data_IF_225854186577
#
_entry.id   IF_225854186577
#
_cell.length_a   1.000
_cell.length_b   1.000
_cell.length_c   1.000
_cell.angle_alpha   90.00
_cell.angle_beta   90.00
_cell.angle_gamma   90.00
#
_symmetry.space_group_name_H-M   'P 1'
#
loop_
_entity.id
_entity.type
_entity.pdbx_description
1 polymer ?
#
# COMPACT_ATOMS: atom_id res chain seq x y z
N UNK A 1 20.89 -29.38 44.91
CA UNK A 1 20.35 -29.31 43.70
C UNK A 1 19.70 -27.88 42.90
N UNK A 2 20.49 -27.28 42.22
CA UNK A 2 19.52 -25.97 41.56
C UNK A 2 19.47 -26.74 40.52
N UNK A 3 18.36 -26.77 39.97
CA UNK A 3 17.86 -27.04 38.62
C UNK A 3 18.22 -25.81 37.41
N UNK A 4 18.71 -26.15 36.41
CA UNK A 4 19.28 -25.10 35.04
C UNK A 4 18.04 -25.05 34.40
N UNK A 5 17.11 -24.25 34.62
CA UNK A 5 16.27 -23.76 33.58
C UNK A 5 16.98 -23.49 31.63
N UNK A 6 16.70 -24.70 30.99
CA UNK A 6 17.47 -24.05 29.85
C UNK A 6 15.96 -23.39 29.11
N UNK A 7 16.88 -22.17 29.03
CA UNK A 7 16.06 -21.13 27.80
C UNK A 7 15.80 -21.75 26.27
N UNK A 8 14.58 -22.45 25.94
CA UNK A 8 14.23 -22.51 24.38
C UNK A 8 14.52 -21.30 23.66
N UNK A 9 15.79 -20.92 23.03
CA UNK A 9 15.67 -20.00 22.08
C UNK A 9 14.65 -20.62 20.99
N UNK A 10 13.86 -20.17 20.92
CA UNK A 10 13.14 -20.53 19.49
C UNK A 10 13.96 -20.29 18.14
N UNK A 11 14.43 -21.03 17.64
CA UNK A 11 15.16 -21.28 16.55
C UNK A 11 13.91 -20.61 14.98
N UNK A 12 14.34 -19.07 15.31
CA UNK A 12 13.84 -18.58 13.21
C UNK A 12 14.35 -19.88 12.75
N UNK A 13 13.33 -20.91 12.03
CA UNK A 13 13.78 -20.96 10.67
C UNK A 13 14.32 -19.87 9.89
N UNK A 14 15.15 -20.44 9.44
CA UNK A 14 15.31 -19.73 7.77
C UNK A 14 14.79 -20.01 7.02
N UNK A 15 13.61 -19.59 6.35
CA UNK A 15 12.46 -20.26 5.75
C UNK A 15 12.99 -19.67 4.07
N UNK A 16 12.82 -21.02 3.20
CA UNK A 16 13.62 -20.51 1.86
C UNK A 16 12.96 -19.70 1.15
N UNK A 17 13.17 -19.39 0.08
CA UNK A 17 12.64 -18.32 -0.87
C UNK A 17 11.39 -18.42 -1.47
N UNK A 18 10.73 -19.51 -1.36
CA UNK A 18 9.42 -20.20 -1.64
C UNK A 18 8.10 -19.77 -1.01
N UNK A 19 8.29 -19.44 0.25
CA UNK A 19 7.48 -19.99 1.22
C UNK A 19 6.47 -18.81 1.21
N UNK A 20 4.88 -20.02 1.05
CA UNK A 20 3.47 -19.09 1.50
C UNK A 20 3.25 -18.08 2.48
N UNK A 21 2.90 -17.62 2.36
CA UNK A 21 2.38 -16.22 4.02
C UNK A 21 1.04 -17.22 4.42
N UNK A 22 1.08 -16.86 6.02
CA UNK A 22 -0.07 -17.41 6.23
C UNK A 22 -1.16 -16.48 5.97
N UNK A 23 -2.53 -16.58 5.50
CA UNK A 23 -3.50 -16.00 5.57
C UNK A 23 -4.20 -15.88 7.40
N UNK A 24 -4.45 -14.82 8.12
CA UNK A 24 -5.81 -15.17 9.34
C UNK A 24 -6.48 -14.80 8.92
N UNK A 25 -7.46 -15.43 9.53
CA UNK A 25 -8.83 -15.18 9.64
C UNK A 25 -9.29 -13.94 10.25
N UNK A 26 -9.96 -12.95 9.42
CA UNK A 26 -10.86 -11.56 9.84
C UNK A 26 -11.43 -11.60 10.96
N UNK A 27 -12.29 -12.73 11.24
CA UNK A 27 -13.04 -12.44 12.53
C UNK A 27 -12.35 -12.80 14.01
N UNK A 28 -11.60 -13.89 13.70
CA UNK A 28 -10.97 -14.46 15.00
C UNK A 28 -9.00 -14.38 15.06
N UNK A 29 -8.73 -13.92 14.06
CA UNK A 29 -7.20 -14.08 13.86
C UNK A 29 -6.36 -15.35 13.41
N UNK A 30 -7.43 -16.80 13.66
CA UNK A 30 -6.54 -18.07 13.81
C UNK A 30 -6.48 -18.02 11.68
N UNK A 31 -5.42 -19.20 11.84
CA UNK A 31 -4.85 -19.60 10.39
C UNK A 31 -5.49 -19.82 9.64
N UNK A 32 -5.96 -19.80 8.58
CA UNK A 32 -7.33 -19.55 7.41
C UNK A 32 -6.87 -20.32 6.16
N UNK A 33 -5.49 -20.02 5.36
CA UNK A 33 -5.11 -20.64 4.58
C UNK A 33 -3.34 -20.23 4.23
N UNK A 34 -2.63 -20.74 3.71
CA UNK A 34 -1.34 -20.79 3.54
C UNK A 34 -1.45 -19.82 1.59
N UNK A 35 -1.11 -19.00 1.37
CA UNK A 35 -1.53 -17.94 0.29
C UNK A 35 0.17 -17.72 -0.12
N UNK A 36 0.36 -17.96 -2.11
CA UNK A 36 1.79 -17.65 -2.62
C UNK A 36 1.60 -17.64 -3.80
N UNK A 37 2.23 -16.66 -4.96
CA UNK A 37 2.20 -16.95 -5.90
C UNK A 37 1.68 -18.10 -6.85
N UNK A 38 1.65 -19.47 -6.09
CA UNK A 38 1.56 -20.62 -7.15
C UNK A 38 0.12 -21.14 -6.24
N UNK A 39 -0.48 -20.88 -5.06
CA UNK A 39 -2.06 -20.88 -4.71
C UNK A 39 -2.64 -20.65 -5.59
N UNK A 40 -4.01 -21.77 -5.80
CA UNK A 40 -4.86 -21.19 -7.14
C UNK A 40 -5.19 -20.53 -7.41
N UNK A 41 -5.40 -20.99 -8.90
CA UNK A 41 -6.47 -20.47 -10.07
C UNK A 41 -8.02 -21.10 -9.48
N UNK A 42 -8.64 -20.09 -10.02
CA UNK A 42 -10.08 -20.44 -9.60
C UNK A 42 -10.85 -20.09 -8.64
N UNK A 43 -12.39 -19.63 -7.95
CA UNK A 43 -12.83 -19.30 -7.17
C UNK A 43 -13.89 -20.31 -6.04
N UNK A 44 -14.00 -19.58 -4.65
CA UNK A 44 -14.24 -20.63 -3.76
C UNK A 44 -14.86 -20.01 -2.52
N UNK A 45 -14.68 -20.71 -1.59
CA UNK A 45 -15.12 -20.20 -0.01
C UNK A 45 -14.15 -21.30 0.80
N UNK A 46 -13.36 -20.30 1.63
CA UNK A 46 -12.71 -20.80 2.81
C UNK A 46 -13.41 -20.91 4.09
N UNK A 47 -13.26 -21.87 4.72
CA UNK A 47 -14.38 -21.65 6.25
C UNK A 47 -12.90 -21.53 7.09
N UNK A 48 -12.98 -20.94 8.39
CA UNK A 48 -11.97 -20.71 9.52
C UNK A 48 -12.42 -22.24 9.93
N UNK A 49 -11.38 -22.99 10.51
CA UNK A 49 -11.74 -24.14 11.46
C UNK A 49 -12.01 -23.31 12.95
N UNK A 50 -11.98 -22.66 13.39
CA UNK A 50 -11.72 -22.31 14.76
C UNK A 50 -13.16 -21.39 15.46
N UNK A 51 -13.86 -20.40 14.12
CA UNK A 51 -14.85 -19.72 14.26
C UNK A 51 -15.90 -19.77 12.85
N UNK A 52 -15.72 -20.29 12.53
CA UNK A 52 -16.82 -20.90 10.86
C UNK A 52 -16.80 -19.45 10.14
N UNK A 53 -16.32 -18.53 10.42
CA UNK A 53 -16.03 -17.43 9.18
C UNK A 53 -15.85 -17.76 8.35
N UNK A 54 -16.47 -17.54 7.31
CA UNK A 54 -16.27 -17.59 5.33
C UNK A 54 -15.41 -16.51 5.03
N UNK A 55 -14.52 -16.64 4.39
CA UNK A 55 -13.50 -15.97 3.47
C UNK A 55 -13.85 -16.29 1.51
N UNK A 56 -13.93 -15.57 0.98
CA UNK A 56 -14.20 -15.77 -0.38
C UNK A 56 -12.60 -15.64 -1.07
N UNK A 57 -12.34 -16.40 -2.29
CA UNK A 57 -11.22 -16.06 -2.49
C UNK A 57 -11.49 -16.27 -4.27
N UNK A 58 -11.28 -15.21 -5.21
CA UNK A 58 -11.29 -15.45 -6.75
C UNK A 58 -10.13 -15.10 -7.50
N UNK A 59 -9.62 -16.51 -7.99
CA UNK A 59 -8.43 -15.92 -8.97
C UNK A 59 -7.06 -15.25 -8.18
N UNK A 60 -6.80 -16.24 -7.00
CA UNK A 60 -5.92 -15.44 -6.29
C UNK A 60 -5.90 -14.11 -5.51
N UNK A 61 -7.53 -13.65 -5.39
CA UNK A 61 -7.83 -12.42 -4.85
C UNK A 61 -8.63 -12.79 -4.01
N UNK A 62 -8.39 -12.79 -2.57
CA UNK A 62 -8.75 -13.18 -1.17
C UNK A 62 -9.62 -12.04 -0.70
N UNK A 63 -11.19 -11.80 0.14
CA UNK A 63 -11.65 -11.11 0.82
C UNK A 63 -11.66 -11.31 2.34
N UNK A 64 -10.59 -10.63 2.89
CA UNK A 64 -10.40 -10.52 4.09
C UNK A 64 -11.26 -9.84 4.64
N UNK A 65 -12.74 -9.11 4.36
CA UNK A 65 -13.14 -8.22 5.27
C UNK A 65 -14.48 -9.28 5.43
N UNK A 66 -15.16 -8.72 6.74
CA UNK A 66 -16.40 -8.73 7.55
C UNK A 66 -17.32 -8.39 6.24
N UNK A 67 -18.73 -9.29 6.20
CA UNK A 67 -20.05 -8.36 5.41
C UNK A 67 -20.52 -6.98 6.19
N UNK A 68 -20.26 -6.48 7.41
CA UNK A 68 -20.26 -5.46 8.07
C UNK A 68 -19.33 -4.47 7.83
N UNK A 69 -18.03 -4.72 7.57
CA UNK A 69 -17.15 -3.89 7.01
C UNK A 69 -17.17 -3.61 5.46
N UNK A 70 -17.40 -4.57 4.96
CA UNK A 70 -17.43 -4.24 3.33
C UNK A 70 -19.01 -3.45 3.02
N UNK A 71 -19.74 -3.53 3.92
CA UNK A 71 -21.10 -2.67 4.07
C UNK A 71 -20.57 -1.13 4.42
N UNK A 72 -19.74 -0.89 5.28
CA UNK A 72 -19.44 0.26 5.81
C UNK A 72 -18.47 1.15 4.75
N UNK A 73 -17.71 0.25 3.49
CA UNK A 73 -17.02 0.87 3.04
C UNK A 73 -17.73 1.21 1.93
N UNK A 74 -18.85 0.64 1.57
CA UNK A 74 -19.77 0.56 0.09
C UNK A 74 -19.54 1.97 -0.43
N UNK A 75 -20.24 3.31 0.87
CA UNK A 75 -20.06 4.40 -0.02
C UNK A 75 -18.94 4.95 -0.50
N UNK A 76 -17.51 5.15 -0.17
CA UNK A 76 -16.27 5.41 -0.09
C UNK A 76 -16.25 4.85 -1.03
N UNK A 77 -16.20 3.29 -1.69
CA UNK A 77 -15.94 2.27 -2.76
C UNK A 77 -16.02 3.17 -3.95
N UNK A 78 -17.81 3.26 -3.62
CA UNK A 78 -18.48 3.63 -4.88
C UNK A 78 -17.95 5.52 -5.50
N UNK A 79 -17.93 6.17 -4.35
CA UNK A 79 -17.57 7.65 -4.29
C UNK A 79 -16.39 7.41 -5.25
N UNK A 80 -15.18 6.93 -4.88
CA UNK A 80 -13.67 6.29 -5.30
C UNK A 80 -13.33 6.05 -6.88
N UNK A 81 -14.66 4.48 -6.74
CA UNK A 81 -14.56 4.39 -8.08
C UNK A 81 -15.00 5.17 -9.74
N UNK A 82 -16.33 5.99 -9.33
CA UNK A 82 -16.54 6.69 -9.90
C UNK A 82 -15.53 8.09 -10.66
N UNK A 83 -14.90 8.37 -9.18
CA UNK A 83 -13.91 9.34 -9.35
C UNK A 83 -12.52 9.07 -10.27
N UNK A 84 -12.11 8.09 -9.89
CA UNK A 84 -10.95 7.10 -10.70
C UNK A 84 -11.78 6.58 -12.43
N UNK A 85 -12.69 6.72 -12.28
CA UNK A 85 -13.70 6.25 -14.21
C UNK A 85 -13.22 7.69 -14.65
N UNK A 86 -13.79 8.97 -14.47
CA UNK A 86 -14.13 10.24 -14.67
C UNK A 86 -12.48 10.73 -14.67
N UNK A 87 -11.61 10.29 -13.96
CA UNK A 87 -10.18 10.64 -14.20
C UNK A 87 -9.78 9.94 -15.69
N UNK A 88 -9.87 8.94 -15.84
CA UNK A 88 -9.88 8.13 -17.18
C UNK A 88 -8.73 6.53 -16.95
N UNK A 89 -8.85 6.65 -15.34
CA UNK A 89 -7.99 5.47 -14.93
C UNK A 89 -8.45 4.04 -15.41
N UNK A 90 -7.63 3.17 -15.15
CA UNK A 90 -8.03 1.86 -15.88
C UNK A 90 -8.23 2.04 -17.53
N UNK A 91 -8.37 0.55 -17.76
CA UNK A 91 -8.00 0.19 -19.14
C UNK A 91 -8.97 -1.17 -19.19
N UNK A 92 -9.15 -1.73 -20.21
CA UNK A 92 -9.73 -3.05 -20.77
C UNK A 92 -8.50 -3.32 -21.56
N UNK A 93 -7.50 -3.04 -21.84
CA UNK A 93 -6.41 -3.51 -23.12
C UNK A 93 -5.30 -3.85 -21.74
N UNK A 94 -4.39 -5.03 -21.65
CA UNK A 94 -2.85 -5.21 -20.94
C UNK A 94 -2.18 -4.39 -20.86
N UNK A 95 -1.98 -3.56 -22.61
CA UNK A 95 -1.00 -2.53 -22.66
C UNK A 95 -0.90 -2.00 -21.81
N UNK A 96 -1.61 -1.01 -21.37
CA UNK A 96 -2.06 -0.13 -20.16
C UNK A 96 -1.56 -0.82 -19.06
N UNK A 97 -1.53 -1.54 -18.41
CA UNK A 97 -0.76 -1.96 -16.93
C UNK A 97 0.65 -2.47 -17.21
N UNK A 98 0.91 -3.07 -18.54
CA UNK A 98 2.36 -3.67 -18.48
C UNK A 98 3.09 -2.46 -19.01
N UNK A 99 2.65 -1.05 -19.20
CA UNK A 99 3.24 -0.10 -19.05
C UNK A 99 3.50 0.49 -18.01
N UNK A 100 2.38 0.44 -16.77
CA UNK A 100 2.63 1.29 -15.70
C UNK A 100 3.91 1.03 -14.95
N UNK A 101 4.48 1.77 -13.87
CA UNK A 101 4.40 3.33 -14.23
C UNK A 101 5.09 3.71 -15.09
N UNK A 102 5.90 3.50 -16.27
CA UNK A 102 7.04 4.08 -16.89
C UNK A 102 6.16 4.68 -18.69
N UNK A 103 4.90 4.47 -18.57
CA UNK A 103 4.58 4.85 -19.68
C UNK A 103 2.77 5.02 -19.46
N UNK A 104 2.16 6.29 -19.52
CA UNK A 104 0.52 6.00 -19.42
C UNK A 104 0.44 5.91 -20.92
N UNK A 105 -0.28 4.79 -21.61
CA UNK A 105 -0.41 5.07 -23.00
C UNK A 105 -2.11 5.79 -23.13
N UNK A 106 -2.73 6.27 -22.23
CA UNK A 106 -4.19 6.27 -21.93
C UNK A 106 -3.31 8.24 -22.21
N UNK A 107 -2.44 8.54 -21.62
CA UNK A 107 -1.74 10.46 -21.95
C UNK A 107 -2.94 10.99 -20.74
N UNK A 108 -3.63 10.34 -20.40
CA UNK A 108 -4.69 11.45 -19.04
C UNK A 108 -4.00 11.27 -17.96
N UNK A 109 -2.87 10.91 -17.58
CA UNK A 109 -2.32 10.90 -16.51
C UNK A 109 -1.06 10.61 -16.14
N UNK A 110 -0.30 10.67 -17.75
CA UNK A 110 0.94 10.85 -17.76
C UNK A 110 2.10 11.66 -16.25
N UNK A 111 1.41 12.81 -16.13
CA UNK A 111 2.23 13.87 -15.04
C UNK A 111 1.96 13.05 -13.83
N UNK A 112 1.32 12.50 -13.34
CA UNK A 112 1.41 11.97 -11.98
C UNK A 112 2.35 10.26 -12.14
N UNK A 113 1.94 9.55 -13.44
CA UNK A 113 2.60 8.23 -13.47
C UNK A 113 4.21 8.78 -13.71
N UNK A 114 4.66 9.75 -14.67
CA UNK A 114 5.62 10.23 -14.33
C UNK A 114 6.41 10.69 -12.48
N UNK A 115 5.73 11.40 -11.93
CA UNK A 115 6.19 11.11 -10.17
C UNK A 115 5.80 9.68 -10.12
N UNK A 116 5.56 8.92 -10.12
CA UNK A 116 5.72 7.43 -9.68
C UNK A 116 6.02 6.38 -9.79
N UNK A 117 6.60 6.77 -11.66
CA UNK A 117 7.97 6.26 -11.82
C UNK A 117 9.19 6.34 -11.27
N UNK A 118 9.20 8.03 -10.94
CA UNK A 118 10.28 8.40 -10.35
C UNK A 118 10.97 8.24 -8.75
N UNK A 119 9.82 8.27 -8.24
CA UNK A 119 9.41 7.37 -6.51
C UNK A 119 9.66 5.88 -6.44
N UNK A 120 9.48 5.25 -7.30
CA UNK A 120 9.86 3.88 -7.61
C UNK A 120 11.01 3.46 -7.85
N UNK A 121 11.56 4.01 -8.71
CA UNK A 121 13.07 3.75 -9.07
C UNK A 121 13.80 4.40 -7.70
N UNK A 122 13.46 5.37 -7.11
CA UNK A 122 14.16 6.06 -5.72
C UNK A 122 14.11 4.73 -4.37
N UNK A 123 12.95 4.10 -4.45
CA UNK A 123 12.62 2.85 -3.71
C UNK A 123 13.49 2.02 -3.72
N UNK A 124 13.24 1.35 -5.36
CA UNK A 124 14.41 0.71 -5.84
C UNK A 124 15.99 0.76 -5.20
N UNK A 125 16.50 2.08 -5.90
CA UNK A 125 17.90 2.50 -5.78
C UNK A 125 18.38 2.56 -3.99
N UNK A 126 17.45 3.51 -3.42
CA UNK A 126 17.27 3.41 -2.04
C UNK A 126 17.85 3.12 -0.93
N UNK A 127 16.48 1.94 -1.32
CA UNK A 127 16.14 1.41 -0.01
C UNK A 127 15.81 -0.21 -0.47
N UNK A 128 15.39 -0.79 -1.06
CA UNK A 128 15.11 -2.32 -2.11
C UNK A 128 16.83 -2.82 -2.09
N UNK A 129 17.59 -2.09 -3.32
CA UNK A 129 18.65 -3.00 -3.70
C UNK A 129 19.69 -3.10 -2.12
N UNK A 130 19.88 -1.92 -1.24
CA UNK A 130 20.58 -2.26 0.34
C UNK A 130 19.58 -3.14 0.80
N UNK A 131 18.73 -3.22 1.28
CA UNK A 131 18.13 -4.31 1.84
C UNK A 131 17.97 -5.55 0.72
N UNK A 132 18.09 -5.57 -0.11
CA UNK A 132 17.86 -6.80 -1.15
C UNK A 132 19.63 -7.70 -0.94
N UNK A 133 20.42 -6.90 -0.80
CA UNK A 133 22.06 -6.77 -0.58
C UNK A 133 21.92 -7.92 0.51
N UNK A 134 21.42 -7.01 1.71
CA UNK A 134 21.65 -6.97 3.09
C UNK A 134 20.89 -8.43 3.56
N UNK A 135 19.65 -9.08 2.93
CA UNK A 135 18.84 -10.21 2.94
C UNK A 135 19.52 -11.41 2.35
N UNK A 136 20.38 -11.11 0.88
CA UNK A 136 21.15 -12.07 0.12
C UNK A 136 19.70 -13.16 -0.29
N UNK A 137 18.74 -12.50 -0.47
CA UNK A 137 17.56 -12.98 -1.02
C UNK A 137 16.19 -12.42 -1.34
N UNK A 138 15.33 -12.75 -2.21
CA UNK A 138 13.85 -12.24 -2.34
C UNK A 138 13.74 -11.50 -1.45
N UNK A 139 12.77 -10.64 -1.44
CA UNK A 139 12.12 -9.38 -0.33
C UNK A 139 11.01 -10.11 0.00
N UNK A 140 10.60 -10.55 0.47
CA UNK A 140 8.67 -10.27 0.83
C UNK A 140 8.36 -8.61 1.42
N UNK A 141 7.68 -8.60 0.05
CA UNK A 141 7.13 -6.88 0.47
C UNK A 141 5.37 -7.20 0.36
N UNK A 142 5.00 -5.96 1.51
CA UNK A 142 3.43 -5.75 1.47
C UNK A 142 3.14 -4.84 0.69
N UNK A 143 2.59 -4.56 -0.18
CA UNK A 143 2.24 -3.43 -1.23
C UNK A 143 0.75 -2.99 -1.03
N UNK A 144 0.47 -1.98 0.18
CA UNK A 144 -0.80 -0.94 1.29
C UNK A 144 -1.01 -0.27 0.16
N UNK A 145 -2.49 -0.86 -0.24
CA UNK A 145 -3.23 0.26 -1.01
C UNK A 145 -2.83 0.32 -2.54
N UNK A 146 -2.31 -0.99 -2.84
CA UNK A 146 -1.74 -1.26 -4.20
C UNK A 146 -2.71 -1.15 -5.82
N UNK A 147 -4.15 -0.71 -5.54
CA UNK A 147 -5.03 -0.34 -6.23
C UNK A 147 -5.20 -1.67 -7.23
N UNK A 148 -4.30 -1.05 -8.72
CA UNK A 148 -4.61 -1.93 -9.83
C UNK A 148 -2.93 -3.53 -9.80
N UNK A 149 -2.39 -3.14 -8.57
CA UNK A 149 -1.23 -3.90 -8.24
C UNK A 149 0.14 -3.58 -9.41
N UNK A 150 0.25 -2.39 -9.84
CA UNK A 150 1.09 -2.21 -10.68
C UNK A 150 2.34 -2.29 -9.96
N UNK A 151 2.76 -1.72 -8.97
CA UNK A 151 4.10 -1.89 -8.17
C UNK A 151 4.39 -2.91 -8.00
N UNK A 152 3.66 -4.29 -7.40
CA UNK A 152 3.59 -5.83 -6.69
C UNK A 152 3.55 -6.27 -8.50
N UNK A 153 3.37 -5.91 -9.25
CA UNK A 153 3.69 -6.38 -10.62
C UNK A 153 5.10 -6.24 -10.98
N UNK A 154 5.39 -4.94 -10.53
CA UNK A 154 7.38 -4.83 -11.13
C UNK A 154 7.91 -5.03 -10.05
N UNK A 155 7.65 -5.15 -8.60
CA UNK A 155 8.40 -6.51 -7.70
C UNK A 155 8.57 -7.66 -8.24
N UNK A 156 7.35 -8.25 -8.73
CA UNK A 156 7.48 -9.52 -9.04
C UNK A 156 8.57 -9.41 -10.18
N UNK A 157 8.39 -8.86 -11.20
CA UNK A 157 9.80 -8.82 -12.27
C UNK A 157 11.12 -8.60 -12.02
N UNK A 158 11.24 -8.14 -10.78
CA UNK A 158 12.80 -8.24 -10.04
C UNK A 158 12.87 -9.38 -9.25
N UNK A 159 11.94 -10.27 -9.34
CA UNK A 159 12.25 -12.15 -8.63
C UNK A 159 11.79 -11.58 -6.85
N UNK A 160 10.89 -10.41 -6.70
CA UNK A 160 10.60 -10.46 -4.76
C UNK A 160 9.37 -10.79 -5.09
N UNK A 161 8.73 -10.96 -3.59
CA UNK A 161 7.67 -11.53 -3.63
C UNK A 161 6.81 -10.66 -2.50
N UNK A 162 5.58 -9.85 -3.57
CA UNK A 162 5.25 -8.90 -3.09
C UNK A 162 3.60 -9.86 -2.92
N UNK A 163 2.68 -8.73 -2.10
CA UNK A 163 1.35 -9.29 -1.60
C UNK A 163 0.49 -8.00 -1.78
N UNK A 164 -0.27 -7.87 -2.53
CA UNK A 164 -1.00 -6.28 -3.04
C UNK A 164 -2.53 -6.72 -1.99
N UNK A 165 -2.38 -5.57 -1.20
CA UNK A 165 -3.41 -5.20 -0.19
C UNK A 165 -4.05 -4.00 -1.02
N UNK A 166 -5.21 -3.96 -1.09
CA UNK A 166 -6.41 -2.85 -1.10
C UNK A 166 -7.72 -3.46 -0.42
N UNK A 167 -8.39 -2.20 -0.59
CA UNK A 167 -10.26 -1.98 -0.35
C UNK A 167 -10.57 -2.97 -1.73
N UNK A 168 -10.46 -1.71 -2.99
CA UNK A 168 -10.81 -1.85 -4.30
C UNK A 168 -10.66 -3.39 -5.06
N UNK A 169 -11.89 -3.84 -5.04
CA UNK A 169 -11.71 -5.49 -6.13
C UNK A 169 -11.95 -5.09 -7.38
N UNK A 170 -12.20 -3.99 -7.60
CA UNK A 170 -13.24 -3.90 -9.51
C UNK A 170 -11.83 -4.23 -10.47
N UNK A 171 -12.29 -4.68 -11.47
CA UNK A 171 -11.67 -5.16 -12.68
C UNK A 171 -10.49 -4.00 -13.74
N UNK A 172 -10.75 -2.73 -13.00
CA UNK A 172 -10.28 -1.66 -13.80
C UNK A 172 -9.04 -0.74 -13.10
N UNK A 173 -9.40 -0.52 -11.88
CA UNK A 173 -8.10 -0.01 -10.69
C UNK A 173 -8.26 -0.51 -9.61
N UNK A 174 -9.17 -1.42 -9.82
CA UNK A 174 -8.62 -2.23 -8.01
C UNK A 174 -7.82 -3.58 -8.42
N UNK A 175 -7.96 -4.47 -7.38
CA UNK A 175 -6.95 -5.66 -7.36
C UNK A 175 -7.45 -6.79 -8.34
N UNK A 176 -8.56 -6.62 -8.65
CA UNK A 176 -9.07 -7.50 -10.29
C UNK A 176 -8.69 -7.24 -11.71
N UNK A 177 -7.87 -5.65 -11.88
CA UNK A 177 -7.10 -5.46 -12.86
C UNK A 177 -6.07 -6.18 -12.61
N UNK A 178 -5.50 -6.63 -11.77
CA UNK A 178 -4.29 -7.58 -11.45
C UNK A 178 -4.30 -8.34 -12.45
N UNK A 179 -5.26 -8.98 -12.94
CA UNK A 179 -5.75 -10.20 -14.20
C UNK A 179 -4.66 -10.09 -15.59
N UNK A 180 -4.55 -8.68 -15.90
CA UNK A 180 -3.86 -8.20 -16.95
C UNK A 180 -2.44 -8.43 -16.77
N UNK A 181 -1.96 -8.45 -15.94
CA UNK A 181 -0.15 -8.83 -15.74
C UNK A 181 -0.15 -10.33 -15.75
N UNK A 182 -1.44 -11.24 -15.98
CA UNK A 182 -0.44 -12.77 -16.02
C UNK A 182 -0.15 -13.22 -17.57
N UNK A 183 -0.59 -12.11 -18.68
CA UNK A 183 0.15 -12.07 -19.99
C UNK A 183 2.07 -11.79 -19.56
N UNK A 184 2.24 -11.11 -18.54
CA UNK A 184 4.15 -11.51 -18.23
C UNK A 184 4.78 -11.93 -17.43
N UNK A 185 4.00 -12.19 -15.92
CA UNK A 185 3.86 -12.82 -14.62
C UNK A 185 3.16 -14.53 -14.53
N UNK A 186 3.47 -15.27 -14.49
CA UNK A 186 2.52 -16.41 -14.09
C UNK A 186 3.56 -17.51 -13.69
N UNK A 187 3.10 -17.61 -12.08
CA UNK A 187 1.34 -17.61 -11.65
C UNK A 187 2.03 -15.68 -11.45
N UNK A 188 0.43 -15.83 -10.96
CA UNK A 188 0.60 -14.10 -10.35
C UNK A 188 0.41 -13.79 -9.35
N UNK A 189 0.98 -12.88 -8.45
CA UNK A 189 1.22 -12.59 -7.05
C UNK A 189 -0.28 -12.74 -6.14
N UNK A 190 -0.17 -12.71 -4.92
CA UNK A 190 -1.06 -13.04 -4.05
C UNK A 190 -2.08 -11.59 -4.32
N UNK A 191 -3.14 -11.23 -3.61
CA UNK A 191 -3.92 -10.10 -3.93
C UNK A 191 -4.82 -10.77 -2.50
N UNK A 192 -4.74 -9.34 -1.42
CA UNK A 192 -6.11 -9.96 -0.41
C UNK A 192 -7.30 -8.38 -0.21
N UNK A 193 -8.10 -8.16 -0.62
CA UNK A 193 -9.04 -7.00 0.30
C UNK A 193 -9.14 -7.09 1.61
N UNK A 194 -8.61 -5.99 1.87
CA UNK A 194 -8.49 -5.85 3.64
C UNK A 194 -8.34 -4.30 3.77
N UNK A 195 -8.47 -4.04 5.37
CA UNK A 195 -8.16 -2.29 5.28
C UNK A 195 -6.56 -2.08 5.93
N UNK A 196 -6.48 -0.86 5.76
CA UNK A 196 -4.77 -0.77 5.90
C UNK A 196 -4.11 -0.59 7.86
N UNK A 197 -5.21 -0.91 8.43
CA UNK A 197 -5.37 -0.54 9.85
C UNK A 197 -5.89 -2.07 10.62
N UNK A 198 -6.03 -2.83 9.76
CA UNK A 198 -6.56 -4.37 10.46
C UNK A 198 -6.01 -5.15 8.80
N UNK A 199 -4.68 -5.35 9.08
CA UNK A 199 -3.59 -6.09 8.10
C UNK A 199 -4.04 -8.11 8.41
N UNK A 200 -4.89 -9.10 7.50
CA UNK A 200 -4.62 -10.25 8.08
C UNK A 200 -3.50 -11.02 7.67
N UNK A 201 -2.71 -11.22 8.44
CA UNK A 201 -1.08 -11.27 8.63
C UNK A 201 -0.42 -11.65 9.93
N UNK A 202 0.41 -12.57 10.17
CA UNK A 202 1.11 -12.39 11.24
C UNK A 202 1.95 -11.65 11.13
N UNK A 203 2.38 -11.48 12.74
CA UNK A 203 3.79 -10.78 12.51
C UNK A 203 5.20 -11.07 11.99
N UNK A 204 5.94 -9.92 12.11
CA UNK A 204 6.96 -10.10 11.46
C UNK A 204 7.35 -11.35 9.97
N UNK A 205 6.34 -10.70 9.20
CA UNK A 205 6.74 -11.51 7.86
C UNK A 205 7.10 -11.23 6.79
N UNK A 206 6.96 -9.74 6.97
CA UNK A 206 7.09 -8.74 5.55
C UNK A 206 8.62 -8.14 5.61
N UNK A 207 9.59 -8.33 5.21
CA UNK A 207 10.94 -6.86 4.81
C UNK A 207 10.82 -5.73 4.69
N UNK A 208 9.70 -6.17 3.85
CA UNK A 208 9.73 -4.42 3.39
C UNK A 208 8.02 -4.28 3.37
N UNK A 209 7.36 -3.42 4.20
CA UNK A 209 6.09 -2.93 4.50
C UNK A 209 5.73 -1.11 2.95
N UNK A 210 5.10 -1.36 2.00
CA UNK A 210 5.22 0.10 1.29
C UNK A 210 3.59 0.59 1.41
N UNK A 211 3.66 1.66 1.43
CA UNK A 211 2.34 2.56 1.24
C UNK A 211 2.55 3.49 0.11
N UNK A 212 2.17 3.76 -1.25
CA UNK A 212 3.04 4.41 -2.32
C UNK A 212 1.27 4.98 -2.79
N UNK A 213 1.02 6.23 -2.49
CA UNK A 213 -0.26 7.08 -2.58
C UNK A 213 -1.18 6.36 -1.88
N UNK A 214 -0.94 6.07 -1.29
CA UNK A 214 -1.94 5.64 0.44
C UNK A 214 -2.14 5.21 1.68
N UNK A 215 -1.27 5.83 1.92
CA UNK A 215 -1.10 6.33 3.63
C UNK A 215 -2.23 7.26 4.02
N UNK A 216 -2.49 8.44 3.26
CA UNK A 216 -2.96 9.52 3.36
C UNK A 216 -4.32 9.04 3.47
N UNK A 217 -4.89 8.00 3.00
CA UNK A 217 -6.25 7.41 3.20
C UNK A 217 -6.20 6.91 4.32
N UNK A 218 -5.36 6.49 5.30
CA UNK A 218 -5.98 6.17 6.46
C UNK A 218 -6.67 7.13 7.27
N UNK A 219 -7.90 6.62 8.42
CA UNK A 219 -8.03 7.15 9.31
C UNK A 219 -7.47 7.66 10.65
N UNK A 220 -6.86 6.85 10.70
CA UNK A 220 -5.85 7.39 12.13
C UNK A 220 -4.40 6.61 11.74
N UNK A 221 -3.52 7.35 11.72
CA UNK A 221 -2.21 6.99 11.36
C UNK A 221 -1.43 5.76 12.30
N UNK A 222 -1.76 6.22 13.43
CA UNK A 222 -1.28 5.48 14.41
C UNK A 222 -1.51 3.97 14.31
N UNK A 223 -2.93 3.54 14.27
CA UNK A 223 -3.42 2.01 13.88
C UNK A 223 -3.22 2.00 12.98
N UNK A 224 -2.89 2.55 11.72
CA UNK A 224 -2.11 2.14 10.71
C UNK A 224 -0.75 1.67 10.36
N UNK A 225 -0.25 2.22 11.26
CA UNK A 225 1.21 2.34 11.48
C UNK A 225 1.54 1.39 12.28
N UNK A 226 0.63 0.75 13.18
CA UNK A 226 0.89 -0.38 14.46
C UNK A 226 0.99 -1.56 13.53
N UNK A 227 -0.49 -1.93 12.48
CA UNK A 227 -0.41 -2.92 11.80
C UNK A 227 0.88 -2.87 10.38
N UNK A 228 1.46 -2.09 10.06
CA UNK A 228 2.24 -2.08 9.44
C UNK A 228 3.51 -2.42 10.07
N UNK A 229 4.00 -1.83 11.35
CA UNK A 229 5.16 -2.42 12.15
C UNK A 229 5.17 -3.75 12.67
N UNK A 230 3.72 -4.45 13.23
CA UNK A 230 3.32 -5.52 13.54
C UNK A 230 3.62 -6.64 12.68
N UNK A 231 3.37 -5.95 11.06
CA UNK A 231 3.56 -6.85 9.91
C UNK A 231 4.92 -7.51 9.41
N UNK A 232 5.73 -6.40 9.74
CA UNK A 232 7.59 -5.86 9.26
C UNK A 232 7.84 -6.69 10.36
N UNK A 233 8.91 -7.73 9.60
CA UNK A 233 10.28 -8.00 10.47
C UNK A 233 11.48 -7.42 11.18
N UNK A 234 11.71 -8.30 12.31
CA UNK A 234 13.00 -7.27 12.93
C UNK A 234 13.92 -6.64 12.08
N UNK A 235 14.46 -5.58 12.05
CA UNK A 235 15.43 -5.12 10.36
C UNK A 235 14.69 -4.78 9.33
N UNK A 236 13.61 -4.85 9.39
CA UNK A 236 13.22 -4.77 8.14
C UNK A 236 12.54 -3.27 7.76
N UNK A 237 11.66 -2.97 6.60
CA UNK A 237 11.39 -1.44 6.54
C UNK A 237 10.05 -1.26 6.71
N UNK A 238 9.76 0.37 7.25
CA UNK A 238 7.96 0.44 6.92
C UNK A 238 8.59 1.71 5.55
N UNK A 239 7.94 1.80 4.91
CA UNK A 239 7.94 3.00 3.48
C UNK A 239 7.00 3.78 3.65
N UNK A 240 6.44 5.33 3.38
CA UNK A 240 5.88 5.99 3.16
C UNK A 240 6.05 6.70 2.39
N UNK A 241 5.37 6.52 0.56
CA UNK A 241 5.84 7.41 -0.71
C UNK A 241 4.54 8.27 -0.86
N UNK A 242 4.53 8.81 -2.16
CA UNK A 242 3.78 9.70 -2.84
C UNK A 242 2.09 10.14 -2.22
N UNK A 243 2.43 10.31 -0.56
CA UNK A 243 1.57 11.06 0.45
C UNK A 243 1.66 12.52 0.24
N UNK A 244 0.77 13.23 -0.04
CA UNK A 244 0.84 14.75 0.07
C UNK A 244 1.28 15.52 1.36
N UNK A 245 2.44 15.97 1.25
CA UNK A 245 3.23 16.49 2.27
C UNK A 245 2.92 18.02 2.15
N UNK A 246 2.41 18.29 3.43
CA UNK A 246 2.75 20.12 3.88
C UNK A 246 3.67 20.21 4.74
N UNK A 247 4.29 21.99 4.62
CA UNK A 247 5.05 22.16 5.68
C UNK A 247 4.43 22.69 6.90
N UNK A 248 3.44 23.25 6.71
CA UNK A 248 2.21 23.81 7.52
C UNK A 248 0.50 22.73 7.54
N UNK A 249 0.12 22.77 9.02
CA UNK A 249 -1.06 21.87 8.82
C UNK A 249 -2.35 22.67 8.19
N UNK A 250 -2.25 24.14 8.39
CA UNK A 250 -3.26 24.73 8.11
C UNK A 250 -3.08 24.74 6.03
N UNK A 251 -1.97 24.68 5.41
CA UNK A 251 -1.70 24.62 3.90
C UNK A 251 -2.44 23.18 3.65
N UNK A 252 -2.19 22.03 4.71
CA UNK A 252 -2.97 20.33 4.52
C UNK A 252 -4.16 21.01 4.31
N UNK A 253 -4.81 21.49 5.45
CA UNK A 253 -6.85 21.32 5.70
C UNK A 253 -6.98 22.21 4.68
N UNK A 254 -6.43 23.40 4.29
CA UNK A 254 -6.96 24.10 3.19
C UNK A 254 -7.06 23.27 2.06
N UNK A 255 -6.20 22.36 1.36
CA UNK A 255 -6.08 21.64 0.69
C UNK A 255 -7.43 20.31 0.45
N UNK A 256 -7.72 20.02 2.05
CA UNK A 256 -8.47 19.06 1.93
C UNK A 256 -9.74 19.33 1.93
N UNK A 257 -10.09 20.74 2.35
CA UNK A 257 -11.50 21.86 1.69
C UNK A 257 -11.44 22.26 0.34
N UNK A 258 -10.50 22.56 -0.26
CA UNK A 258 -10.26 23.17 -1.89
C UNK A 258 -10.89 21.75 -2.46
N UNK A 259 -10.55 20.19 -1.89
CA UNK A 259 -10.65 19.15 -2.61
C UNK A 259 -11.86 18.70 -2.73
N UNK A 260 -12.68 19.14 -1.30
CA UNK A 260 -13.82 18.25 -1.09
C UNK A 260 -15.19 19.45 -2.18
N UNK A 261 -14.81 20.96 -2.03
CA UNK A 261 -15.35 21.88 -2.87
C UNK A 261 -15.70 21.17 -4.42
N UNK A 262 -14.29 21.06 -4.59
CA UNK A 262 -13.95 20.44 -5.75
C UNK A 262 -14.85 19.69 -6.48
N UNK A 263 -14.78 18.31 -5.38
CA UNK A 263 -15.56 16.85 -5.94
C UNK A 263 -16.85 17.12 -5.46
N UNK A 264 -17.36 18.21 -4.92
CA UNK A 264 -19.42 18.47 -4.83
C UNK A 264 -19.16 19.13 -6.14
N UNK A 265 -18.76 20.02 -6.51
CA UNK A 265 -19.01 21.05 -7.99
C UNK A 265 -18.70 19.95 -9.12
N UNK A 266 -17.91 19.18 -8.91
CA UNK A 266 -18.03 18.41 -10.07
C UNK A 266 -18.58 17.48 -10.28
N UNK A 267 -18.89 16.36 -9.11
CA UNK A 267 -19.31 15.54 -9.13
C UNK A 267 -21.08 14.81 -8.09
N UNK A 268 -21.35 16.12 -7.61
CA UNK A 268 -22.31 16.38 -6.27
C UNK A 268 -21.68 15.77 -5.01
N UNK A 269 -21.20 14.91 -5.00
CA UNK A 269 -20.81 14.79 -3.63
C UNK A 269 -19.03 15.10 -2.79
N UNK A 270 -18.66 15.39 -2.04
CA UNK A 270 -17.25 15.97 -1.03
C UNK A 270 -16.41 14.61 -1.17
N UNK A 271 -16.95 13.92 -1.43
CA UNK A 271 -15.57 12.27 -1.39
C UNK A 271 -14.98 12.16 0.04
N UNK A 272 -16.12 12.44 0.66
CA UNK A 272 -16.07 12.51 2.52
C UNK A 272 -16.34 11.11 3.32
N UNK A 273 -16.99 10.32 2.71
CA UNK A 273 -17.27 9.41 2.94
C UNK A 273 -16.81 8.38 4.18
N UNK A 274 -15.19 8.66 3.92
CA UNK A 274 -14.37 8.13 5.54
C UNK A 274 -13.54 9.21 5.53
N UNK A 275 -13.52 9.42 6.98
CA UNK A 275 -12.67 10.89 7.54
C UNK A 275 -10.75 10.26 7.68
N UNK A 276 -10.42 10.36 5.85
CA UNK A 276 -9.27 10.18 5.87
C UNK A 276 -8.18 11.72 6.36
N UNK A 277 -6.84 11.41 6.64
CA UNK A 277 -5.87 12.36 7.25
C UNK A 277 -5.93 13.32 6.45
N UNK A 278 -5.69 12.45 4.73
CA UNK A 278 -5.36 13.11 3.22
C UNK A 278 -3.61 13.90 3.50
N UNK A 279 -3.12 13.90 4.30
CA UNK A 279 -1.43 14.71 3.99
C UNK A 279 -0.84 13.96 5.48
N UNK A 280 0.46 14.57 4.99
CA UNK A 280 1.37 14.21 6.16
C UNK A 280 1.96 16.10 6.74
N UNK A 281 2.73 15.96 7.89
CA UNK A 281 3.19 17.32 8.05
C UNK A 281 4.94 16.80 9.05
N UNK A 282 5.33 17.01 9.60
CA UNK A 282 6.34 17.38 10.06
C UNK A 282 6.21 16.80 11.87
N UNK A 283 4.82 17.76 12.25
CA UNK A 283 4.29 17.48 13.54
C UNK A 283 3.66 15.91 13.53
N UNK A 284 3.18 15.60 12.42
CA UNK A 284 2.51 14.41 12.30
C UNK A 284 3.57 13.60 12.37
N UNK A 285 4.49 13.34 11.73
CA UNK A 285 5.61 12.31 11.11
C UNK A 285 6.52 12.08 12.65
N UNK A 286 6.65 13.36 13.59
CA UNK A 286 7.44 13.49 15.23
C UNK A 286 6.66 12.88 15.90
N UNK A 287 5.12 13.04 15.98
CA UNK A 287 4.24 11.94 17.01
C UNK A 287 4.38 10.96 16.59
N UNK A 288 4.28 10.40 15.05
CA UNK A 288 4.54 8.89 14.77
C UNK A 288 5.92 8.60 15.22
N UNK A 289 7.08 9.13 14.83
CA UNK A 289 8.46 8.48 15.49
C UNK A 289 8.28 8.60 17.14
N UNK A 290 8.00 9.53 18.16
CA UNK A 290 8.00 9.41 19.34
C UNK A 290 7.15 8.23 19.70
N UNK A 291 5.36 8.15 19.04
CA UNK A 291 4.82 7.50 19.77
C UNK A 291 5.19 5.27 19.57
N UNK A 292 6.16 5.32 18.16
CA UNK A 292 6.83 3.74 18.36
C UNK A 292 8.08 3.83 18.17
N UNK A 293 8.92 5.04 18.77
CA UNK A 293 10.35 4.83 18.29
C UNK A 293 10.96 4.81 17.02
N UNK A 294 10.50 5.58 16.37
CA UNK A 294 11.12 5.46 14.71
C UNK A 294 11.74 6.28 14.39
N UNK A 295 13.39 6.60 14.32
CA UNK A 295 13.11 7.53 13.44
C UNK A 295 12.92 7.82 12.20
N UNK A 296 12.47 8.29 11.36
CA UNK A 296 12.01 8.65 10.27
C UNK A 296 13.71 9.32 9.19
N UNK A 297 14.19 8.58 8.31
CA UNK A 297 15.07 9.45 7.06
C UNK A 297 14.03 9.28 6.22
N UNK A 298 14.48 10.18 5.00
CA UNK A 298 13.35 10.84 4.29
C UNK A 298 14.22 10.99 2.60
N UNK A 299 14.09 10.78 1.47
CA UNK A 299 14.43 10.96 0.30
C UNK A 299 13.49 11.56 -0.77
N UNK A 300 13.59 13.17 -1.15
CA UNK A 300 12.80 13.41 -2.29
C UNK A 300 13.87 13.68 -3.97
N UNK A 301 12.79 12.49 -4.41
CA UNK A 301 13.16 12.44 -5.57
C UNK A 301 13.19 13.57 -6.59
N UNK A 302 13.82 13.94 -7.71
CA UNK A 302 13.93 15.00 -8.27
C UNK A 302 12.40 14.71 -9.36
N UNK A 303 11.39 15.76 -9.34
CA UNK A 303 10.20 15.06 -9.81
C UNK A 303 10.28 16.38 -11.27
N UNK A 304 11.15 17.07 -11.47
CA UNK A 304 11.99 18.17 -12.66
C UNK A 304 11.40 19.09 -12.68
N UNK A 305 11.74 20.28 -13.35
CA UNK A 305 12.06 21.73 -13.58
C UNK A 305 10.38 22.23 -12.91
N UNK A 306 9.46 21.81 -13.91
CA UNK A 306 8.17 22.31 -13.48
C UNK A 306 7.88 22.13 -12.30
N UNK A 307 7.83 20.78 -11.80
CA UNK A 307 7.55 20.45 -10.53
C UNK A 307 7.78 21.23 -9.13
N UNK A 308 9.65 21.72 -9.43
CA UNK A 308 10.78 22.06 -8.50
C UNK A 308 9.91 23.79 -8.38
N UNK A 309 9.30 24.13 -9.76
CA UNK A 309 9.02 25.80 -9.57
C UNK A 309 7.32 26.14 -8.95
N UNK A 310 6.87 24.83 -8.71
CA UNK A 310 5.15 24.96 -8.22
C UNK A 310 5.43 25.71 -7.12
N UNK A 311 6.35 25.76 -5.96
CA UNK A 311 6.11 26.57 -4.94
C UNK A 311 5.88 28.14 -4.91
N UNK A 312 7.05 28.79 -5.78
CA UNK A 312 7.33 29.95 -6.33
C UNK A 312 6.32 30.75 -7.44
N UNK A 313 5.30 29.49 -8.50
CA UNK A 313 4.23 29.59 -9.09
C UNK A 313 3.36 30.12 -7.93
N UNK A 314 2.62 29.35 -6.93
CA UNK A 314 1.59 29.22 -6.42
C UNK A 314 2.00 30.37 -5.23
N UNK A 315 3.32 31.07 -5.04
CA UNK A 315 3.38 32.24 -4.74
C UNK A 315 3.58 33.67 -4.98
N UNK A 316 3.67 33.15 -6.18
CA UNK A 316 3.39 34.50 -7.08
C UNK A 316 1.95 34.73 -7.38
N UNK A 317 0.87 33.73 -7.68
CA UNK A 317 -0.37 33.47 -7.61
C UNK A 317 -1.08 33.73 -6.35
N UNK A 318 -0.79 34.18 -5.77
CA UNK A 318 -1.30 34.60 -3.95
C UNK A 318 -2.07 33.16 -3.64
N UNK A 319 -1.73 31.56 -3.83
CA UNK A 319 -2.21 30.80 -3.57
C UNK A 319 -1.63 29.64 -2.22
N UNK A 320 -2.11 29.38 -2.04
CA UNK A 320 -1.19 28.05 -0.46
C UNK A 320 0.19 27.45 -1.26
N UNK A 321 0.86 27.18 -0.57
CA UNK A 321 1.96 26.25 -0.91
C UNK A 321 1.45 24.58 -1.93
N UNK A 322 1.82 24.31 -2.64
CA UNK A 322 1.59 23.04 -3.17
C UNK A 322 1.94 21.37 -2.64
N UNK A 323 1.67 20.64 -2.40
CA UNK A 323 1.85 19.29 -1.54
C UNK A 323 3.15 19.09 -2.36
N UNK A 324 4.31 18.51 -1.34
CA UNK A 324 5.43 17.73 -1.79
C UNK A 324 5.07 16.20 -1.75
N UNK A 325 5.76 15.53 -2.66
CA UNK A 325 5.70 14.40 -2.55
C UNK A 325 7.22 13.42 -1.78
N UNK A 326 7.51 13.03 -0.92
CA UNK A 326 8.76 12.77 -0.34
C UNK A 326 8.48 10.76 -0.01
N UNK A 327 9.43 9.97 0.13
CA UNK A 327 9.83 9.35 0.65
C UNK A 327 10.28 8.78 1.77
N UNK A 328 9.46 8.76 2.79
CA UNK A 328 9.68 8.26 3.93
C UNK A 328 10.16 6.80 4.64
N UNK A 329 11.32 6.49 5.41
CA UNK A 329 11.60 5.39 5.45
C UNK A 329 11.82 5.13 7.36
N UNK A 330 11.56 3.83 7.20
CA UNK A 330 11.89 4.10 8.80
C UNK A 330 12.10 2.47 9.26
N UNK A 331 13.27 2.49 9.62
CA UNK A 331 13.66 1.11 10.57
C UNK A 331 12.79 0.13 11.42
N UNK A 332 12.80 -1.12 11.38
CA UNK A 332 12.01 -1.46 12.61
C UNK A 332 12.89 -1.64 13.21
N UNK A 333 13.16 -1.81 14.33
CA UNK A 333 14.26 -2.24 15.38
C UNK A 333 14.12 -3.68 15.70
N UNK A 334 15.63 -4.53 15.78
CA UNK A 334 15.82 -5.86 16.07
C UNK A 334 15.34 -6.61 17.41
#
# INVERSE_FOLDING_TARGET
>A
MIAAQTDAVDKVEERGPNQAVTLLCWQCGASLAEISAETRTGSGTHVCPDCSAATQYRDGLWCALSPARINRFRKFIAEYELIRAAEGRGSTQPEYYLSLPFKDISGKNSDQWRIRARTFRAIQQRIMAPLTELKKRPLRILDLGAGNGWMSYRLTLQGHLPIAVDLLTNVRDGLGAAIHYRTAVDPLFPRVQAELDRLPFPSSVFDLVIFNASFHYSVNYERTLVEALRCTCPGGRVVIADTPWYAEEESGRRMVEEKHERFFKTYGFASDSIASLEFLTPARLQRLGNAFNLEWSYVSPFYGIRWALRPLRAKLAGHRPPSQFRIYEARVGA
#
